data_IF_433624659996
#
_entry.id   IF_433624659996
#
_cell.length_a   1.000
_cell.length_b   1.000
_cell.length_c   1.000
_cell.angle_alpha   90.00
_cell.angle_beta   90.00
_cell.angle_gamma   90.00
#
_symmetry.space_group_name_H-M   'P 1'
#
loop_
_entity.id
_entity.type
_entity.pdbx_description
1 polymer ?
#
# COMPACT_ATOMS: atom_id res chain seq x y z
N UNK A 1 -44.13 51.89 -38.46
CA UNK A 1 -44.70 50.83 -37.92
C UNK A 1 -43.36 49.24 -37.72
N UNK A 2 -43.80 49.01 -36.20
CA UNK A 2 -42.62 48.05 -35.96
C UNK A 2 -41.39 47.70 -36.12
N UNK A 3 -40.07 47.30 -35.23
CA UNK A 3 -40.55 47.08 -33.91
C UNK A 3 -39.18 47.17 -33.06
N UNK A 4 -38.96 47.19 -31.91
CA UNK A 4 -37.51 47.02 -31.09
C UNK A 4 -37.15 45.71 -31.03
N UNK A 5 -35.79 45.64 -30.90
CA UNK A 5 -35.66 44.65 -29.85
C UNK A 5 -34.22 44.54 -29.56
N UNK A 6 -33.83 44.49 -28.17
CA UNK A 6 -32.10 44.01 -27.90
C UNK A 6 -31.41 43.12 -28.37
N UNK A 7 -29.92 43.24 -28.37
CA UNK A 7 -29.45 42.24 -28.55
C UNK A 7 -28.53 42.18 -27.04
N UNK A 8 -28.54 41.27 -26.76
CA UNK A 8 -28.37 40.57 -25.11
C UNK A 8 -27.26 39.91 -25.63
N UNK A 9 -26.01 40.37 -24.65
CA UNK A 9 -24.57 40.03 -24.06
C UNK A 9 -24.67 38.29 -24.00
N UNK A 10 -24.03 37.93 -24.30
CA UNK A 10 -23.97 36.47 -24.10
C UNK A 10 -22.75 36.50 -23.46
N UNK A 11 -22.11 36.66 -22.23
CA UNK A 11 -20.91 36.13 -21.24
C UNK A 11 -21.09 34.36 -21.27
N UNK A 12 -20.07 33.85 -21.95
CA UNK A 12 -20.08 32.21 -21.74
C UNK A 12 -18.84 32.19 -20.84
N UNK A 13 -19.58 31.54 -19.67
CA UNK A 13 -18.26 30.95 -18.54
C UNK A 13 -18.05 29.61 -18.77
N UNK A 14 -16.97 29.39 -19.36
CA UNK A 14 -16.58 28.14 -18.98
C UNK A 14 -15.94 27.49 -18.07
N UNK A 15 -17.14 26.89 -16.95
CA UNK A 15 -16.81 25.90 -15.95
C UNK A 15 -16.40 24.70 -16.55
N UNK A 16 -14.86 24.52 -16.67
CA UNK A 16 -14.44 23.09 -16.45
C UNK A 16 -14.46 22.30 -15.23
N UNK A 17 -15.18 21.61 -15.12
CA UNK A 17 -15.42 20.54 -14.40
C UNK A 17 -14.03 19.30 -14.21
N UNK A 18 -13.60 19.97 -12.78
CA UNK A 18 -12.78 19.14 -12.15
C UNK A 18 -13.69 17.48 -11.64
N UNK A 19 -12.92 16.45 -12.84
CA UNK A 19 -13.57 15.22 -12.13
C UNK A 19 -12.78 15.17 -11.20
N UNK A 20 -13.71 15.35 -9.81
CA UNK A 20 -12.44 15.08 -8.81
C UNK A 20 -13.25 13.13 -8.46
N UNK A 21 -11.70 12.61 -8.79
CA UNK A 21 -11.78 10.96 -8.94
C UNK A 21 -12.10 10.77 -7.44
N UNK A 22 -13.56 10.26 -6.40
CA UNK A 22 -13.40 10.17 -5.60
C UNK A 22 -12.70 8.69 -4.82
N UNK A 23 -11.77 9.22 -4.03
CA UNK A 23 -10.77 8.23 -3.69
C UNK A 23 -11.74 6.75 -2.69
N UNK A 24 -12.19 6.09 -3.33
CA UNK A 24 -12.82 5.13 -2.42
C UNK A 24 -11.77 4.25 -1.13
N UNK A 25 -12.51 4.88 0.14
CA UNK A 25 -11.63 4.07 0.88
C UNK A 25 -12.23 2.63 1.12
N UNK A 26 -11.38 1.58 1.62
CA UNK A 26 -11.34 0.22 1.66
C UNK A 26 -11.50 0.29 3.19
N UNK A 27 -12.11 -1.08 4.25
CA UNK A 27 -12.07 -1.28 5.12
C UNK A 27 -11.48 -2.71 5.65
N UNK A 28 -10.34 -3.19 5.64
CA UNK A 28 -9.47 -3.98 5.59
C UNK A 28 -9.58 -5.09 7.25
N UNK A 29 -10.42 -6.01 7.29
CA UNK A 29 -10.76 -7.19 8.46
C UNK A 29 -9.00 -7.62 8.47
N UNK A 30 -8.37 -7.16 9.79
CA UNK A 30 -7.14 -7.95 9.86
C UNK A 30 -6.97 -8.50 11.37
N UNK A 31 -5.74 -8.82 11.53
CA UNK A 31 -5.32 -9.93 12.77
C UNK A 31 -5.30 -8.93 14.48
N UNK A 32 -5.03 -7.34 13.88
CA UNK A 32 -5.58 -6.26 14.73
C UNK A 32 -6.72 -5.78 14.64
N UNK A 33 -7.62 -6.22 14.43
CA UNK A 33 -8.80 -5.16 13.61
C UNK A 33 -9.35 -5.22 12.14
N UNK A 34 -9.87 -3.79 12.10
CA UNK A 34 -10.01 -2.91 10.94
C UNK A 34 -9.14 -2.05 10.28
N UNK A 35 -8.95 -1.90 9.43
CA UNK A 35 -7.52 -0.99 9.03
C UNK A 35 -8.66 -0.20 7.51
N UNK A 36 -8.79 0.64 7.65
CA UNK A 36 -9.22 1.57 6.90
C UNK A 36 -7.83 2.18 5.61
N UNK A 37 -8.26 2.01 4.46
CA UNK A 37 -6.76 2.14 3.61
C UNK A 37 -7.51 2.88 2.60
N UNK A 38 -7.41 4.23 2.02
CA UNK A 38 -7.87 4.95 1.57
C UNK A 38 -7.27 5.09 0.03
N UNK A 39 -7.80 5.40 -0.97
CA UNK A 39 -7.41 5.21 -2.27
C UNK A 39 -6.83 4.04 -3.16
N UNK A 40 -5.45 4.16 -3.70
CA UNK A 40 -4.76 3.71 -4.05
C UNK A 40 -3.43 3.81 -3.61
N UNK A 41 -2.46 2.58 -2.33
CA UNK A 41 -1.49 2.90 -2.54
C UNK A 41 -0.08 3.22 -3.07
N UNK A 42 0.73 4.14 -3.19
CA UNK A 42 1.42 4.65 -3.82
C UNK A 42 2.77 3.95 -3.49
N UNK A 43 2.95 4.48 -1.95
CA UNK A 43 4.03 4.12 -0.77
C UNK A 43 4.07 2.54 0.02
N UNK A 44 4.12 1.73 -0.91
CA UNK A 44 3.75 0.48 0.05
C UNK A 44 5.53 0.28 0.49
N UNK A 45 5.30 -0.48 1.78
CA UNK A 45 6.54 -0.99 2.65
C UNK A 45 5.89 -2.61 2.97
N UNK A 46 7.29 -3.79 2.56
CA UNK A 46 7.10 -5.23 2.95
C UNK A 46 7.64 -5.23 4.12
N UNK A 47 7.31 -5.97 5.11
CA UNK A 47 8.33 -6.95 6.45
C UNK A 47 8.23 -7.35 6.38
N UNK A 48 8.06 -8.81 5.41
CA UNK A 48 8.29 -10.24 5.04
C UNK A 48 8.23 -10.75 3.91
N UNK A 49 9.01 -11.66 3.34
CA UNK A 49 9.00 -11.98 1.97
C UNK A 49 8.10 -12.23 1.70
N UNK A 50 6.51 -12.74 1.96
CA UNK A 50 5.69 -13.47 0.61
C UNK A 50 4.63 -11.83 1.00
N UNK A 51 4.85 -10.85 1.26
CA UNK A 51 3.96 -9.66 0.76
C UNK A 51 4.86 -8.80 -0.36
N UNK A 52 6.29 -9.18 -0.11
CA UNK A 52 7.31 -8.21 -1.45
C UNK A 52 6.93 -8.92 -2.36
N UNK A 53 6.89 -10.94 -2.62
CA UNK A 53 6.35 -11.66 -3.62
C UNK A 53 4.94 -11.17 -4.16
N UNK A 54 4.09 -10.98 -3.12
CA UNK A 54 2.42 -10.96 -3.47
C UNK A 54 2.56 -9.25 -4.05
N UNK A 55 3.04 -8.64 -3.60
CA UNK A 55 3.23 -6.76 -4.21
C UNK A 55 3.92 -6.81 -5.87
N UNK A 56 4.79 -7.72 -6.00
CA UNK A 56 5.40 -8.01 -7.32
C UNK A 56 4.77 -8.70 -8.10
N UNK A 57 4.06 -9.59 -7.69
CA UNK A 57 3.13 -10.37 -8.90
C UNK A 57 2.06 -9.54 -9.00
N UNK A 58 1.67 -9.00 -7.71
CA UNK A 58 0.02 -7.55 -8.57
C UNK A 58 0.87 -6.20 -9.36
N UNK A 59 1.78 -6.42 -9.50
CA UNK A 59 2.85 -4.80 -10.75
C UNK A 59 3.01 -3.96 -9.49
N UNK A 60 3.41 -4.44 -8.57
CA UNK A 60 3.38 -3.23 -7.44
C UNK A 60 5.20 -3.16 -7.30
N UNK A 61 6.15 -2.58 -7.37
CA UNK A 61 7.07 -2.52 -6.70
C UNK A 61 6.83 -1.58 -5.47
N UNK A 62 7.52 -2.42 -4.04
CA UNK A 62 7.59 -1.64 -2.85
C UNK A 62 8.88 -0.92 -2.72
N UNK A 63 8.58 0.13 -2.01
CA UNK A 63 9.66 1.02 -1.33
C UNK A 63 10.60 0.59 -0.36
N UNK A 64 10.29 -0.40 0.13
CA UNK A 64 10.78 -1.15 1.27
C UNK A 64 10.91 -2.59 1.44
N UNK A 65 11.67 -3.20 1.76
CA UNK A 65 11.68 -4.50 2.13
C UNK A 65 12.48 -4.96 3.11
N UNK A 66 12.51 -6.82 3.71
CA UNK A 66 13.30 -6.93 4.49
C UNK A 66 14.77 -7.60 4.09
N UNK A 67 15.63 -7.77 4.80
CA UNK A 67 16.66 -9.40 4.24
C UNK A 67 15.90 -10.79 4.28
N UNK A 68 16.45 -11.57 3.13
CA UNK A 68 16.23 -12.52 3.27
C UNK A 68 17.28 -13.30 4.51
N UNK A 69 16.56 -14.46 5.23
CA UNK A 69 17.37 -15.25 6.48
C UNK A 69 18.47 -15.56 5.73
N UNK A 70 19.57 -14.55 6.69
CA UNK A 70 21.30 -15.12 6.23
C UNK A 70 21.92 -14.32 5.48
N UNK A 71 20.93 -13.27 4.66
CA UNK A 71 21.59 -12.15 3.96
C UNK A 71 21.21 -10.99 4.05
N UNK A 72 21.92 -10.01 3.55
CA UNK A 72 21.76 -8.47 3.92
C UNK A 72 20.86 -7.94 2.81
N UNK A 73 20.21 -8.58 1.83
CA UNK A 73 18.98 -8.26 1.13
C UNK A 73 18.15 -8.85 0.76
N UNK A 74 17.16 -8.50 -0.50
CA UNK A 74 16.33 -9.54 -0.66
C UNK A 74 16.19 -10.76 -1.02
N UNK A 75 15.76 -12.33 -1.24
CA UNK A 75 16.01 -13.34 -2.00
C UNK A 75 16.72 -13.25 -2.94
N UNK A 76 17.46 -14.25 -4.02
CA UNK A 76 17.87 -13.88 -4.69
C UNK A 76 16.56 -14.53 -5.89
N UNK A 77 15.65 -15.06 -5.79
CA UNK A 77 14.90 -15.38 -6.79
C UNK A 77 14.35 -13.93 -7.23
N UNK A 78 13.79 -12.92 -5.64
CA UNK A 78 13.38 -11.56 -6.46
C UNK A 78 14.10 -10.61 -6.92
N UNK A 79 15.63 -10.76 -6.96
CA UNK A 79 16.40 -10.04 -7.68
C UNK A 79 16.05 -9.70 -9.10
N UNK A 80 15.80 -10.65 -10.06
CA UNK A 80 15.28 -10.80 -11.39
C UNK A 80 13.88 -10.07 -11.32
N UNK A 81 13.19 -9.94 -10.70
CA UNK A 81 12.21 -9.13 -10.60
C UNK A 81 12.01 -7.47 -10.02
N UNK A 82 13.47 -7.47 -9.07
CA UNK A 82 13.26 -6.11 -9.16
C UNK A 82 14.26 -5.33 -10.33
N UNK A 83 13.42 -4.15 -10.82
CA UNK A 83 14.33 -3.52 -11.69
C UNK A 83 15.24 -2.65 -11.23
N UNK A 84 15.23 -1.40 -11.85
CA UNK A 84 16.05 -0.76 -11.23
C UNK A 84 15.57 0.41 -10.12
N UNK A 85 14.75 0.07 -9.65
CA UNK A 85 13.69 0.47 -8.03
C UNK A 85 13.63 -0.56 -7.43
N UNK A 86 14.47 -0.84 -6.78
CA UNK A 86 15.09 -1.84 -5.76
C UNK A 86 14.88 -1.30 -4.28
N UNK A 87 13.88 -1.95 -3.55
CA UNK A 87 13.53 -1.57 -2.38
C UNK A 87 14.34 -1.38 -1.40
N UNK A 88 13.81 -0.18 -0.51
CA UNK A 88 15.35 0.17 0.94
C UNK A 88 15.22 -1.09 1.44
N UNK A 89 16.25 -1.45 2.15
CA UNK A 89 16.05 -2.82 3.55
C UNK A 89 16.13 -2.16 4.77
N UNK A 90 14.55 -2.52 5.27
CA UNK A 90 14.11 -2.24 6.38
C UNK A 90 14.41 -2.62 7.64
N UNK A 91 15.47 -3.68 7.29
CA UNK A 91 16.17 -4.59 8.51
C UNK A 91 15.59 -5.79 8.33
N UNK A 92 15.89 -6.80 9.29
CA UNK A 92 15.26 -8.18 9.48
C UNK A 92 13.99 -8.05 9.63
N UNK A 93 13.16 -9.67 9.62
CA UNK A 93 11.50 -9.50 9.82
C UNK A 93 11.30 -9.45 11.87
N UNK A 94 12.23 -9.82 12.38
CA UNK A 94 12.40 -9.54 13.92
C UNK A 94 12.54 -8.05 14.30
N UNK A 95 13.27 -7.45 13.61
CA UNK A 95 14.16 -6.25 13.82
C UNK A 95 13.85 -5.14 12.91
N UNK A 96 12.65 -4.64 12.77
CA UNK A 96 12.45 -3.27 11.84
C UNK A 96 13.03 -2.21 12.13
N UNK A 97 13.99 -1.65 11.01
CA UNK A 97 14.67 -0.64 11.01
C UNK A 97 13.72 0.85 10.95
N UNK A 98 13.36 1.59 11.85
CA UNK A 98 12.00 2.47 12.30
C UNK A 98 12.90 3.89 11.55
N UNK A 99 14.30 4.10 11.29
CA UNK A 99 14.68 5.18 10.60
C UNK A 99 14.55 5.14 8.72
N UNK A 100 15.00 4.14 8.36
CA UNK A 100 14.47 3.23 7.25
C UNK A 100 13.32 3.33 6.85
N UNK A 101 12.59 3.10 7.49
CA UNK A 101 10.64 3.09 7.45
C UNK A 101 10.42 4.63 7.68
N UNK A 102 10.51 5.22 8.27
CA UNK A 102 10.46 7.28 8.21
C UNK A 102 10.83 7.68 7.22
N UNK A 103 12.29 7.39 6.64
CA UNK A 103 12.80 7.62 4.92
C UNK A 103 11.91 7.63 4.12
N UNK A 104 11.15 6.30 4.25
CA UNK A 104 10.44 5.93 3.17
C UNK A 104 8.99 6.92 2.88
N UNK A 105 8.62 7.71 3.87
CA UNK A 105 7.34 7.52 4.31
C UNK A 105 6.07 7.18 3.64
N UNK A 106 5.99 5.61 4.15
CA UNK A 106 4.79 4.89 3.34
C UNK A 106 3.34 5.39 3.62
N UNK A 107 2.40 4.79 2.83
CA UNK A 107 1.01 5.00 2.66
C UNK A 107 0.64 3.65 3.39
N UNK A 108 1.11 2.95 3.32
CA UNK A 108 0.56 1.39 3.68
C UNK A 108 2.04 0.68 3.69
N UNK A 109 1.61 -0.34 4.83
CA UNK A 109 2.71 -1.42 5.51
C UNK A 109 1.87 -2.95 5.74
N UNK A 110 2.83 -3.72 4.86
CA UNK A 110 1.80 -5.11 4.86
C UNK A 110 3.37 -5.88 5.70
N UNK A 111 2.77 -5.98 7.08
CA UNK A 111 3.45 -6.70 8.29
C UNK A 111 3.03 -8.37 8.45
N UNK A 112 3.72 -9.41 8.67
CA UNK A 112 3.79 -10.68 8.98
C UNK A 112 2.70 -10.80 9.89
N UNK A 113 1.56 -12.05 9.84
CA UNK A 113 0.61 -12.49 10.19
C UNK A 113 1.07 -12.48 12.34
N UNK A 114 2.52 -12.96 12.51
CA UNK A 114 2.95 -13.15 13.81
C UNK A 114 3.86 -11.74 14.05
N UNK A 115 3.23 -10.06 13.59
CA UNK A 115 3.93 -9.38 14.08
C UNK A 115 3.50 -8.88 15.49
N UNK A 116 4.19 -8.85 16.09
CA UNK A 116 4.25 -8.14 18.13
C UNK A 116 3.39 -7.36 18.17
N UNK A 117 2.82 -7.42 19.26
CA UNK A 117 1.61 -6.10 19.38
C UNK A 117 2.22 -4.41 19.16
N UNK A 118 3.53 -4.71 20.16
CA UNK A 118 4.13 -3.65 20.49
C UNK A 118 4.78 -3.08 18.61
N UNK A 119 4.98 -4.28 18.13
CA UNK A 119 6.00 -3.68 17.07
C UNK A 119 4.43 -2.92 16.00
N UNK A 120 3.47 -3.49 15.87
CA UNK A 120 2.08 -3.46 15.40
C UNK A 120 1.62 -1.63 15.74
N UNK A 121 1.93 -1.15 17.05
CA UNK A 121 1.37 -0.08 17.35
C UNK A 121 2.55 0.94 17.18
N UNK A 122 3.39 0.30 16.49
CA UNK A 122 4.87 1.46 16.57
C UNK A 122 4.39 1.60 15.18
N UNK A 123 4.29 0.80 14.02
CA UNK A 123 3.97 0.73 13.11
C UNK A 123 2.61 1.67 12.45
N UNK A 124 1.60 1.19 12.87
CA UNK A 124 0.48 1.58 12.98
C UNK A 124 0.40 3.46 13.00
N UNK A 125 1.04 4.05 14.05
CA UNK A 125 1.73 5.63 13.79
C UNK A 125 2.23 5.91 13.00
N UNK A 126 3.09 5.24 12.17
CA UNK A 126 3.29 5.71 10.52
C UNK A 126 2.35 5.65 9.87
N UNK A 127 2.08 4.58 9.58
CA UNK A 127 1.49 4.71 8.43
C UNK A 127 0.13 3.11 8.48
N UNK A 128 -1.27 3.05 7.82
CA UNK A 128 -2.16 1.68 7.63
C UNK A 128 -1.33 0.72 7.49
N UNK A 129 -1.00 -0.20 8.73
CA UNK A 129 -0.37 -1.34 8.69
C UNK A 129 -1.42 -2.38 8.97
N UNK A 130 -1.40 -3.40 7.63
CA UNK A 130 -2.29 -4.88 7.41
C UNK A 130 -1.73 -6.23 8.00
N UNK A 131 -2.37 -6.22 9.04
CA UNK A 131 -1.79 -8.02 9.65
C UNK A 131 -2.56 -8.87 8.93
N UNK A 132 -2.48 -9.79 8.22
CA UNK A 132 -3.49 -10.71 7.85
C UNK A 132 -3.55 -12.11 8.99
N UNK A 133 -4.74 -12.03 9.32
CA UNK A 133 -4.67 -12.86 9.88
C UNK A 133 -3.95 -14.29 9.86
N UNK A 134 -3.14 -14.75 10.90
CA UNK A 134 -2.94 -16.39 11.32
C UNK A 134 -4.06 -17.19 11.44
N UNK A 135 -4.00 -17.78 10.62
CA UNK A 135 -4.79 -19.56 10.92
C UNK A 135 -3.70 -20.41 11.09
N UNK A 136 -3.72 -21.24 12.11
CA UNK A 136 -2.87 -22.61 12.14
C UNK A 136 -2.90 -23.40 11.03
N UNK A 137 -1.82 -23.63 10.32
CA UNK A 137 -2.13 -24.80 8.87
C UNK A 137 -3.45 -25.29 8.20
N UNK A 138 -3.43 -23.97 7.72
CA UNK A 138 -4.63 -24.18 6.68
C UNK A 138 -3.79 -24.65 5.15
N UNK A 139 -4.31 -25.25 4.70
CA UNK A 139 -3.85 -25.15 2.93
C UNK A 139 -4.30 -23.82 2.26
N UNK A 140 -4.84 -23.44 2.51
CA UNK A 140 -5.61 -21.92 1.85
C UNK A 140 -5.18 -21.42 2.24
N UNK A 141 -4.25 -20.79 3.39
CA UNK A 141 -3.38 -19.52 3.84
C UNK A 141 -3.11 -18.49 2.55
N UNK A 142 -2.54 -19.47 1.71
CA UNK A 142 -1.88 -18.47 0.61
C UNK A 142 -3.45 -17.50 -0.14
N UNK A 143 -4.99 -17.81 0.30
CA UNK A 143 -6.09 -16.99 -0.64
C UNK A 143 -6.25 -16.16 0.49
N UNK A 144 -6.02 -16.20 2.24
CA UNK A 144 -5.91 -15.05 3.05
C UNK A 144 -4.82 -13.99 3.17
N UNK A 145 -4.17 -14.19 2.33
CA UNK A 145 -2.98 -13.08 1.66
C UNK A 145 -3.42 -12.39 0.29
N UNK A 146 -4.46 -12.77 -0.17
CA UNK A 146 -5.90 -12.00 -0.84
C UNK A 146 -5.85 -10.50 -0.32
N UNK A 147 -5.63 -10.45 0.57
CA UNK A 147 -5.98 -8.70 1.20
C UNK A 147 -5.06 -7.88 0.94
N UNK A 148 -3.72 -8.18 -0.13
CA UNK A 148 -2.86 -7.74 -0.67
C UNK A 148 -3.70 -7.37 -2.03
N UNK A 149 -4.37 -7.73 -2.93
CA UNK A 149 -4.62 -7.77 -3.96
C UNK A 149 -6.18 -6.38 -4.13
N UNK A 150 -5.53 -4.82 -4.43
CA UNK A 150 -6.24 -4.26 -4.77
C UNK A 150 -6.88 -4.45 -5.66
N UNK A 151 -8.08 -4.55 -6.65
CA UNK A 151 -8.31 -4.76 -7.57
C UNK A 151 -8.57 -3.25 -8.08
N UNK A 152 -7.64 -2.60 -9.36
CA UNK A 152 -8.11 -1.39 -9.97
C UNK A 152 -9.38 -1.27 -10.29
#
# INVERSE_FOLDING_TARGET
>A
MRAATLRNSIVVLLMSGLLVSAAQARTLDTAYGDVEVEGTPERVVTLYEGALDASLAAGITPLGAVTTRGGDNVAEYVEAHLGEDRPAIMGVVREINIEAMLAQQPDLILAPAQLPDEQYQLLSRIAPTVVPHSQPLAADNWKLKRVFTVKR
#
